data_IF_645185939317
#
_entry.id   IF_645185939317
#
_cell.length_a   1.000
_cell.length_b   1.000
_cell.length_c   1.000
_cell.angle_alpha   90.00
_cell.angle_beta   90.00
_cell.angle_gamma   90.00
#
_symmetry.space_group_name_H-M   'P 1'
#
loop_
_entity.id
_entity.type
_entity.pdbx_description
1 polymer ?
#
# COMPACT_ATOMS: atom_id res chain seq x y z
N UNK A 1 -19.46 -44.14 32.41
CA UNK A 1 -21.23 -43.20 32.77
C UNK A 1 -20.72 -41.92 32.04
N UNK A 2 -19.98 -41.88 30.41
CA UNK A 2 -20.56 -41.70 29.29
C UNK A 2 -21.40 -40.78 28.88
N UNK A 3 -21.39 -39.90 28.56
CA UNK A 3 -22.45 -38.64 27.65
C UNK A 3 -20.93 -38.00 26.40
N UNK A 4 -20.77 -38.06 25.39
CA UNK A 4 -21.25 -38.15 24.11
C UNK A 4 -21.89 -37.12 23.30
N UNK A 5 -21.30 -36.66 22.31
CA UNK A 5 -22.20 -35.58 21.34
C UNK A 5 -21.87 -34.55 21.26
N UNK A 6 -21.15 -34.32 20.31
CA UNK A 6 -21.07 -34.60 18.56
C UNK A 6 -20.65 -33.18 18.24
N UNK A 7 -19.70 -33.86 16.79
CA UNK A 7 -19.23 -33.66 15.75
C UNK A 7 -20.19 -32.63 14.67
N UNK A 8 -20.19 -31.27 14.50
CA UNK A 8 -21.06 -31.09 13.40
C UNK A 8 -19.38 -30.45 12.33
N UNK A 9 -19.32 -31.35 10.90
CA UNK A 9 -19.09 -30.61 9.70
C UNK A 9 -19.73 -30.13 8.89
N UNK A 10 -19.19 -28.66 8.49
CA UNK A 10 -19.97 -27.93 7.73
C UNK A 10 -18.88 -27.68 6.33
N UNK A 11 -19.28 -28.26 5.04
CA UNK A 11 -18.69 -28.53 4.28
C UNK A 11 -19.94 -27.34 3.44
N UNK A 12 -18.71 -26.25 2.57
CA UNK A 12 -19.16 -25.69 0.97
C UNK A 12 -18.50 -25.42 0.22
N UNK A 13 -18.90 -26.27 -1.61
CA UNK A 13 -18.41 -26.36 -2.26
C UNK A 13 -19.22 -25.59 -3.12
N UNK A 14 -19.08 -24.32 -3.45
CA UNK A 14 -19.38 -23.86 -4.66
C UNK A 14 -19.04 -23.77 -6.01
N UNK A 15 -19.22 -24.45 -6.75
CA UNK A 15 -18.54 -24.03 -8.85
C UNK A 15 -19.60 -23.68 -9.42
N UNK A 16 -19.27 -22.50 -9.79
CA UNK A 16 -20.32 -21.73 -11.31
C UNK A 16 -18.61 -21.30 -12.12
N UNK A 17 -18.39 -22.10 -13.24
CA UNK A 17 -18.78 -22.38 -14.66
C UNK A 17 -18.70 -21.12 -15.78
N UNK A 18 -17.80 -21.34 -16.66
CA UNK A 18 -17.64 -20.79 -17.56
C UNK A 18 -18.47 -20.85 -18.73
N UNK A 19 -18.35 -19.64 -19.32
CA UNK A 19 -19.44 -19.79 -20.92
C UNK A 19 -18.63 -19.13 -21.80
N UNK A 20 -17.65 -19.39 -22.73
CA UNK A 20 -18.15 -19.56 -23.96
C UNK A 20 -18.64 -19.96 -25.57
N UNK A 21 -18.66 -19.12 -26.49
CA UNK A 21 -19.84 -19.09 -27.75
C UNK A 21 -20.26 -17.92 -28.13
N UNK A 22 -19.93 -17.56 -29.14
CA UNK A 22 -19.31 -18.27 -31.00
C UNK A 22 -20.08 -17.28 -32.10
N UNK A 23 -19.43 -17.50 -32.80
CA UNK A 23 -19.47 -16.82 -34.58
C UNK A 23 -20.01 -15.87 -35.06
N UNK A 24 -19.54 -15.37 -36.33
CA UNK A 24 -20.55 -15.21 -37.48
C UNK A 24 -19.49 -14.54 -38.55
N UNK A 25 -19.27 -15.32 -39.31
CA UNK A 25 -19.12 -15.65 -40.86
C UNK A 25 -19.35 -14.69 -41.66
N UNK A 26 -19.20 -13.51 -42.85
CA UNK A 26 -18.20 -14.32 -44.06
C UNK A 26 -18.40 -13.30 -45.20
N UNK A 27 -17.61 -13.76 -46.42
CA UNK A 27 -17.21 -13.11 -47.53
C UNK A 27 -15.90 -13.05 -48.44
N UNK A 28 -15.53 -14.05 -48.47
CA UNK A 28 -15.78 -14.52 -50.46
C UNK A 28 -14.77 -13.76 -50.85
N UNK A 29 -14.04 -14.68 -51.99
CA UNK A 29 -12.83 -14.60 -52.90
C UNK A 29 -13.46 -14.32 -54.26
N UNK A 30 -12.39 -13.09 -54.54
CA UNK A 30 -12.31 -13.30 -55.90
C UNK A 30 -11.05 -13.08 -56.75
N UNK A 31 -10.15 -14.32 -57.44
CA UNK A 31 -9.05 -13.77 -57.90
C UNK A 31 -9.05 -12.88 -59.29
N UNK A 32 -7.65 -12.29 -59.81
CA UNK A 32 -7.60 -12.49 -60.91
C UNK A 32 -7.82 -11.73 -62.11
N UNK A 33 -6.54 -10.23 -62.41
CA UNK A 33 -6.14 -9.95 -63.96
C UNK A 33 -5.55 -8.86 -63.83
N UNK A 34 -4.55 -8.70 -64.83
CA UNK A 34 -3.33 -8.01 -65.42
C UNK A 34 -3.30 -7.12 -65.73
N UNK A 35 -2.54 -5.91 -65.53
CA UNK A 35 -2.46 -4.67 -66.22
C UNK A 35 -2.86 -4.60 -67.80
N UNK A 36 -2.81 -3.43 -68.54
CA UNK A 36 -1.35 -2.84 -68.80
C UNK A 36 -1.61 -0.95 -68.85
N UNK A 37 -0.81 -0.45 -68.56
CA UNK A 37 -0.06 0.88 -69.08
C UNK A 37 -0.92 2.39 -69.50
N UNK A 38 0.18 3.77 -68.79
CA UNK A 38 0.27 4.51 -69.47
C UNK A 38 -0.03 5.51 -69.87
N UNK A 39 -0.58 6.83 -68.84
CA UNK A 39 -0.25 8.25 -69.37
C UNK A 39 -0.49 9.00 -68.08
N UNK A 40 0.48 9.84 -68.41
CA UNK A 40 0.79 11.22 -67.11
C UNK A 40 0.95 12.33 -68.11
N UNK A 41 0.99 13.85 -67.67
CA UNK A 41 0.36 14.01 -66.77
C UNK A 41 -0.75 15.12 -67.33
N UNK A 42 -2.25 15.89 -66.29
CA UNK A 42 -2.28 16.60 -66.67
C UNK A 42 -2.14 17.90 -65.22
N UNK A 43 -1.69 18.65 -65.16
CA UNK A 43 -1.42 19.16 -63.66
C UNK A 43 -2.99 20.46 -63.22
N UNK A 44 -3.85 19.75 -62.57
CA UNK A 44 -4.47 20.62 -61.66
C UNK A 44 -4.27 21.04 -61.40
N UNK A 45 -4.85 22.59 -60.67
CA UNK A 45 -4.62 23.61 -59.72
C UNK A 45 -4.81 23.06 -58.46
N UNK A 46 -3.84 22.86 -57.19
CA UNK A 46 -4.24 22.91 -55.96
C UNK A 46 -5.52 22.94 -54.87
N UNK A 47 -6.02 21.86 -54.86
CA UNK A 47 -7.49 22.55 -53.92
C UNK A 47 -6.68 22.18 -52.47
N UNK A 48 -7.16 23.10 -52.12
CA UNK A 48 -6.71 23.36 -50.30
C UNK A 48 -7.52 22.59 -49.68
N UNK A 49 -7.14 21.35 -49.09
CA UNK A 49 -8.12 20.42 -48.33
C UNK A 49 -7.91 21.49 -46.96
N UNK A 50 -9.13 21.66 -46.57
CA UNK A 50 -9.45 22.30 -45.13
C UNK A 50 -8.44 21.07 -44.36
N UNK A 51 -7.62 21.75 -43.69
CA UNK A 51 -7.38 21.08 -42.41
C UNK A 51 -8.37 20.29 -41.22
N UNK A 52 -8.02 19.07 -41.29
CA UNK A 52 -8.96 17.57 -40.65
C UNK A 52 -8.75 18.40 -39.36
N UNK A 53 -9.69 18.81 -38.18
CA UNK A 53 -9.33 19.18 -36.69
C UNK A 53 -9.42 17.44 -36.27
N UNK A 54 -8.04 16.87 -35.72
CA UNK A 54 -8.49 15.80 -35.30
C UNK A 54 -8.75 15.75 -33.68
N UNK A 55 -9.97 15.18 -33.66
CA UNK A 55 -10.87 14.84 -32.29
C UNK A 55 -9.80 14.89 -31.12
N UNK A 56 -9.93 15.55 -29.96
CA UNK A 56 -8.99 15.17 -28.80
C UNK A 56 -8.58 14.12 -28.60
N UNK A 57 -7.31 13.63 -28.44
CA UNK A 57 -7.12 12.08 -27.92
C UNK A 57 -7.31 11.81 -26.37
N UNK A 58 -8.59 11.43 -26.38
CA UNK A 58 -9.01 11.36 -24.47
C UNK A 58 -7.72 10.23 -24.09
N UNK A 59 -6.44 10.83 -23.11
CA UNK A 59 -5.68 10.06 -22.58
C UNK A 59 -5.85 8.71 -21.81
N UNK A 60 -5.71 7.47 -22.40
CA UNK A 60 -6.16 6.73 -21.46
C UNK A 60 -5.48 6.83 -19.36
N UNK A 61 -6.74 6.87 -19.05
CA UNK A 61 -6.28 7.23 -17.58
C UNK A 61 -4.92 6.38 -16.87
N UNK A 62 -4.16 7.06 -16.30
CA UNK A 62 -2.75 7.02 -15.77
C UNK A 62 -3.49 5.22 -14.60
N UNK A 63 -2.74 5.00 -15.16
CA UNK A 63 -2.69 3.82 -14.49
C UNK A 63 -1.41 3.34 -13.17
N UNK A 64 -1.64 3.08 -12.08
CA UNK A 64 -0.79 3.03 -11.23
C UNK A 64 0.07 1.11 -11.26
N UNK A 65 0.66 0.90 -11.96
CA UNK A 65 1.56 -0.02 -12.13
C UNK A 65 2.30 -0.25 -12.59
N UNK A 66 3.42 -1.29 -11.86
CA UNK A 66 5.35 -0.87 -11.89
C UNK A 66 5.40 -0.49 -10.60
N UNK A 67 6.76 -0.63 -11.07
CA UNK A 67 7.60 0.32 -9.32
C UNK A 67 6.41 1.91 -9.58
N UNK A 68 6.58 2.39 -7.77
CA UNK A 68 5.52 3.55 -7.96
C UNK A 68 6.51 4.03 -6.55
N UNK A 69 7.69 5.54 -7.35
CA UNK A 69 7.89 6.36 -7.24
C UNK A 69 7.17 7.55 -6.74
N UNK A 70 7.51 7.87 -5.05
CA UNK A 70 6.52 8.91 -5.06
C UNK A 70 5.78 8.93 -3.66
N UNK A 71 5.26 9.40 -3.42
CA UNK A 71 4.40 9.07 -1.89
C UNK A 71 3.17 8.71 -1.81
N UNK A 72 3.19 7.84 -0.79
CA UNK A 72 2.01 7.47 -0.27
C UNK A 72 1.28 7.94 1.18
N UNK A 73 0.51 8.75 0.59
CA UNK A 73 -0.34 10.23 1.56
C UNK A 73 -0.74 9.13 2.17
N UNK A 74 -0.90 9.48 3.69
CA UNK A 74 -1.83 8.60 4.82
C UNK A 74 -2.84 9.67 5.07
N UNK A 75 -4.13 8.81 4.98
CA UNK A 75 -5.21 9.30 5.45
C UNK A 75 -5.40 8.99 6.82
N UNK A 76 -5.28 10.58 7.87
CA UNK A 76 -6.08 10.57 9.48
C UNK A 76 -6.53 9.27 10.23
N UNK A 77 -6.52 8.92 10.50
CA UNK A 77 -6.96 7.52 11.48
C UNK A 77 -8.17 8.11 12.55
N UNK A 78 -9.52 7.53 12.11
CA UNK A 78 -10.20 7.97 13.33
C UNK A 78 -11.41 6.89 13.47
N UNK A 79 -12.00 7.05 14.70
CA UNK A 79 -12.88 5.85 15.46
C UNK A 79 -14.41 6.55 15.31
N UNK A 80 -15.57 5.92 14.30
CA UNK A 80 -16.66 6.51 15.00
C UNK A 80 -17.33 5.16 15.51
N UNK A 81 -17.63 5.12 16.81
CA UNK A 81 -17.65 3.09 17.68
C UNK A 81 -17.03 2.41 17.47
N UNK A 82 -17.32 1.53 16.88
CA UNK A 82 -16.61 0.60 16.85
C UNK A 82 -16.03 0.18 15.79
N UNK A 83 -16.16 1.13 14.55
CA UNK A 83 -15.46 1.48 13.34
C UNK A 83 -14.30 2.32 13.42
N UNK A 84 -13.19 1.72 12.77
CA UNK A 84 -12.09 2.16 12.89
C UNK A 84 -11.81 2.49 10.84
N UNK A 85 -11.30 3.63 10.83
CA UNK A 85 -11.24 4.10 9.18
C UNK A 85 -9.63 4.99 9.59
N UNK A 86 -8.87 5.09 8.26
CA UNK A 86 -7.68 5.55 7.74
C UNK A 86 -6.61 5.17 8.59
N UNK A 87 -5.60 5.86 8.95
CA UNK A 87 -4.30 5.04 9.31
C UNK A 87 -4.15 4.97 10.31
N UNK A 88 -3.21 3.59 10.83
CA UNK A 88 -3.41 3.48 12.42
C UNK A 88 -2.33 2.41 12.48
N UNK A 89 -2.02 1.89 13.89
CA UNK A 89 -0.47 0.73 14.17
C UNK A 89 -1.17 0.06 15.30
N UNK A 90 -1.10 -0.92 15.49
CA UNK A 90 -1.72 -1.75 16.45
C UNK A 90 -0.15 -2.37 17.29
N UNK A 91 0.18 -2.59 18.38
CA UNK A 91 1.09 -3.77 18.67
C UNK A 91 0.01 -4.98 19.34
N UNK A 92 0.58 -6.42 19.04
CA UNK A 92 0.53 -7.79 19.42
C UNK A 92 1.73 -7.27 20.36
N UNK A 93 0.97 -8.62 21.48
CA UNK A 93 1.87 -8.55 22.94
C UNK A 93 2.92 -9.90 22.55
N UNK A 94 3.63 -10.43 23.24
CA UNK A 94 4.82 -11.31 23.28
C UNK A 94 3.88 -12.71 23.23
N UNK A 95 3.79 -13.46 21.95
CA UNK A 95 3.26 -14.48 21.97
C UNK A 95 2.10 -14.94 21.42
N UNK A 96 1.66 -13.71 21.27
CA UNK A 96 0.27 -13.45 20.62
C UNK A 96 0.27 -14.22 18.60
N UNK A 97 -1.17 -13.63 18.08
CA UNK A 97 -1.07 -14.26 16.83
C UNK A 97 -1.19 -13.26 15.88
N UNK A 98 -1.50 -12.57 14.84
CA UNK A 98 -1.84 -12.08 13.90
C UNK A 98 -3.47 -11.32 14.66
N UNK A 99 -4.19 -11.79 15.19
CA UNK A 99 -5.32 -11.67 15.76
C UNK A 99 -5.54 -10.83 17.38
N UNK A 100 -4.09 -11.02 17.69
CA UNK A 100 -3.69 -10.46 19.09
C UNK A 100 -3.22 -11.39 20.14
N UNK A 101 -3.24 -11.75 21.60
CA UNK A 101 -4.03 -10.22 22.27
C UNK A 101 -2.94 -9.03 21.65
N UNK A 102 -3.62 -8.01 21.34
CA UNK A 102 -3.18 -6.57 21.60
C UNK A 102 -2.60 -5.98 22.55
N UNK A 103 -1.77 -5.16 22.61
CA UNK A 103 -1.36 -3.90 23.84
C UNK A 103 -1.98 -2.52 23.47
N UNK A 104 -2.87 -2.19 24.88
CA UNK A 104 -3.85 -1.27 24.59
C UNK A 104 -2.80 -0.03 25.17
N UNK A 105 -3.42 0.81 24.21
CA UNK A 105 -3.18 2.27 23.85
C UNK A 105 -4.09 3.34 24.92
N UNK A 106 -3.84 3.16 25.86
CA UNK A 106 -4.60 4.36 27.27
C UNK A 106 -4.77 5.99 26.46
N UNK A 107 -3.67 6.28 25.84
CA UNK A 107 -3.65 7.38 25.24
C UNK A 107 -4.59 7.57 23.81
N UNK A 108 -5.27 6.30 23.19
CA UNK A 108 -5.72 6.42 21.75
C UNK A 108 -7.51 6.95 21.83
N UNK A 109 -7.78 7.65 21.34
CA UNK A 109 -9.32 8.37 21.42
C UNK A 109 -10.14 7.02 20.79
N UNK A 110 -9.92 6.02 20.84
CA UNK A 110 -11.07 5.01 19.96
C UNK A 110 -11.11 4.10 21.50
N UNK A 111 -12.30 4.86 21.79
CA UNK A 111 -12.69 4.27 23.36
C UNK A 111 -13.22 3.17 23.63
N UNK A 112 -13.76 2.49 22.51
CA UNK A 112 -14.70 1.13 21.87
C UNK A 112 -13.40 0.20 21.59
N UNK A 113 -12.16 0.46 21.23
CA UNK A 113 -10.59 -0.36 21.30
C UNK A 113 -9.67 0.72 21.08
N UNK A 114 -8.87 0.45 22.76
CA UNK A 114 -7.71 1.42 22.84
C UNK A 114 -6.62 0.51 22.17
N UNK A 115 -6.41 -0.63 21.88
CA UNK A 115 -5.22 -1.40 20.73
C UNK A 115 -4.98 0.01 19.71
N UNK A 116 -6.27 0.44 19.15
CA UNK A 116 -6.05 1.23 17.78
C UNK A 116 -4.63 2.69 18.17
N UNK A 117 -3.57 2.61 17.71
CA UNK A 117 -3.13 3.99 17.72
C UNK A 117 -3.33 4.72 16.42
N UNK A 118 -4.32 5.91 16.44
CA UNK A 118 -4.60 6.40 15.06
C UNK A 118 -3.22 7.16 14.62
N UNK A 119 -3.48 7.15 13.31
CA UNK A 119 -1.78 8.02 12.67
C UNK A 119 -2.21 9.24 11.93
N UNK A 120 -2.14 10.22 11.77
CA UNK A 120 -2.45 11.79 11.02
C UNK A 120 -1.04 11.75 10.64
N UNK A 121 -1.36 12.18 8.95
CA UNK A 121 -0.39 12.41 7.83
C UNK A 121 0.61 13.55 8.31
N UNK A 122 1.51 13.44 8.27
CA UNK A 122 3.35 14.10 8.79
C UNK A 122 3.28 15.21 7.83
N UNK A 123 4.52 16.12 7.46
CA UNK A 123 4.82 17.22 6.88
C UNK A 123 4.40 17.03 5.21
N UNK A 124 5.64 15.28 5.03
CA UNK A 124 5.16 15.34 3.69
C UNK A 124 4.17 14.39 3.38
N UNK A 125 3.21 14.96 4.34
CA UNK A 125 1.94 13.28 3.89
C UNK A 125 1.95 11.92 4.17
N UNK A 126 2.92 11.38 4.12
CA UNK A 126 2.95 10.03 4.47
C UNK A 126 4.16 9.41 3.76
N UNK A 127 4.13 7.91 3.38
CA UNK A 127 5.36 6.94 3.25
C UNK A 127 5.78 7.30 1.77
N UNK A 128 7.37 7.75 1.60
CA UNK A 128 7.90 8.10 0.29
C UNK A 128 7.87 6.80 0.09
N UNK A 129 7.82 6.12 -1.35
CA UNK A 129 8.78 5.28 -2.21
C UNK A 129 9.62 5.50 -2.93
N UNK A 130 11.66 5.19 -2.92
CA UNK A 130 12.38 5.31 -3.60
C UNK A 130 13.04 6.58 -2.70
N UNK A 131 12.78 6.94 -1.80
CA UNK A 131 13.99 7.52 -0.97
C UNK A 131 13.74 7.79 0.30
N UNK A 132 14.28 8.23 1.54
CA UNK A 132 14.82 7.91 2.42
C UNK A 132 13.82 9.10 3.34
N UNK A 133 13.39 8.95 4.29
CA UNK A 133 12.41 10.14 5.08
C UNK A 133 13.64 10.05 6.44
N UNK A 134 14.54 10.26 6.93
CA UNK A 134 15.23 9.89 8.23
C UNK A 134 14.55 11.06 9.72
N UNK A 135 15.08 9.87 10.74
CA UNK A 135 14.78 11.37 11.65
C UNK A 135 15.48 12.21 11.97
N UNK A 136 15.03 13.17 12.49
CA UNK A 136 16.01 14.66 12.76
C UNK A 136 16.83 14.30 14.00
N UNK A 137 17.95 14.90 13.79
CA UNK A 137 19.13 15.26 15.17
C UNK A 137 18.76 16.01 15.78
N UNK A 138 18.59 16.02 17.20
CA UNK A 138 18.23 15.06 17.59
C UNK A 138 17.12 14.54 17.78
N UNK A 139 16.97 12.60 17.80
CA UNK A 139 15.68 12.18 17.17
C UNK A 139 14.38 12.65 18.45
N UNK A 140 14.92 12.45 19.25
CA UNK A 140 14.27 12.68 20.90
C UNK A 140 14.24 13.85 21.33
N UNK A 141 13.05 14.35 22.04
CA UNK A 141 13.40 15.14 23.34
C UNK A 141 13.73 15.12 23.89
N UNK A 142 13.93 15.92 25.09
CA UNK A 142 14.52 16.04 26.58
C UNK A 142 13.89 14.83 27.62
N UNK A 143 12.49 14.81 27.40
CA UNK A 143 11.88 13.28 28.05
C UNK A 143 11.42 12.19 27.05
N UNK A 144 12.26 12.25 26.52
CA UNK A 144 12.19 10.84 25.51
C UNK A 144 11.01 10.71 24.04
N UNK A 145 10.43 11.98 23.87
CA UNK A 145 9.31 11.80 22.78
C UNK A 145 10.02 11.92 21.87
N UNK A 146 9.64 11.05 20.53
CA UNK A 146 10.18 10.53 19.35
C UNK A 146 9.97 12.38 18.38
N UNK A 147 10.43 12.70 17.56
CA UNK A 147 10.24 14.43 17.11
C UNK A 147 10.27 13.98 15.26
N UNK A 148 10.58 13.05 14.85
CA UNK A 148 9.96 12.57 13.32
C UNK A 148 8.87 13.21 12.73
N UNK A 149 8.71 13.61 12.13
CA UNK A 149 6.78 13.92 11.98
C UNK A 149 6.90 13.69 10.49
N UNK A 150 7.78 13.34 9.43
CA UNK A 150 7.78 13.41 8.19
C UNK A 150 6.73 12.86 7.56
N UNK A 151 6.85 11.39 8.08
CA UNK A 151 5.68 10.36 7.57
C UNK A 151 4.40 10.78 8.12
N UNK A 152 4.28 10.56 9.52
CA UNK A 152 3.14 10.65 10.38
C UNK A 152 3.54 11.44 11.48
N UNK A 153 2.86 11.96 11.96
CA UNK A 153 2.41 13.24 13.35
C UNK A 153 3.00 11.77 14.16
N UNK A 154 3.92 12.54 15.26
CA UNK A 154 3.97 11.43 16.29
C UNK A 154 2.35 11.30 17.31
N UNK A 155 2.41 10.07 17.55
CA UNK A 155 1.86 9.60 18.35
C UNK A 155 1.49 9.04 19.19
N UNK A 156 0.71 9.52 20.61
CA UNK A 156 1.06 9.41 21.66
C UNK A 156 1.02 7.69 22.65
N UNK A 157 1.73 6.92 22.86
CA UNK A 157 1.69 5.69 23.42
C UNK A 157 2.13 5.78 24.63
N UNK A 158 1.51 5.68 25.55
CA UNK A 158 1.86 5.16 27.25
C UNK A 158 2.23 6.56 27.66
N UNK A 159 1.85 7.38 27.20
CA UNK A 159 2.53 9.11 27.63
C UNK A 159 3.97 9.36 26.82
N UNK A 160 3.93 8.66 26.14
CA UNK A 160 5.45 8.79 25.30
C UNK A 160 5.04 9.07 24.01
N UNK A 161 5.48 10.30 23.29
CA UNK A 161 5.31 10.03 21.87
C UNK A 161 6.24 9.09 21.18
N UNK A 162 5.51 8.46 20.12
CA UNK A 162 6.35 7.07 19.35
C UNK A 162 6.30 8.29 17.73
N UNK A 163 7.32 7.96 16.90
CA UNK A 163 7.22 8.60 15.61
C UNK A 163 7.65 7.70 14.98
N UNK A 164 7.55 7.90 13.63
CA UNK A 164 8.30 6.61 12.39
C UNK A 164 9.16 7.73 11.66
N UNK A 165 10.16 6.88 11.35
CA UNK A 165 11.32 7.12 10.02
C UNK A 165 11.22 6.02 9.28
N UNK A 166 12.51 6.42 8.18
CA UNK A 166 13.20 5.51 7.26
C UNK A 166 14.82 5.63 8.18
N UNK A 167 14.92 4.40 8.25
CA UNK A 167 17.10 4.39 8.49
C UNK A 167 17.91 4.20 7.35
N UNK A 168 18.26 5.32 7.32
CA UNK A 168 19.52 5.32 6.17
C UNK A 168 20.40 3.84 6.04
N UNK A 169 20.61 3.07 7.06
CA UNK A 169 21.76 1.95 7.10
C UNK A 169 20.90 0.46 6.05
N UNK A 170 19.41 1.00 6.03
CA UNK A 170 18.85 -0.02 5.60
C UNK A 170 18.02 0.33 3.90
N UNK A 171 17.77 -0.47 3.11
CA UNK A 171 16.84 -0.15 1.82
C UNK A 171 15.60 1.04 1.81
N UNK A 172 15.99 2.10 1.41
CA UNK A 172 14.55 2.92 1.56
C UNK A 172 13.12 2.16 0.72
N UNK A 173 12.24 2.60 1.61
CA UNK A 173 10.94 1.74 0.84
C UNK A 173 10.58 1.29 -0.45
N UNK A 174 10.40 0.52 -0.94
CA UNK A 174 10.36 -0.02 -2.18
C UNK A 174 8.75 -0.51 -2.53
N UNK A 175 7.65 0.35 -3.70
CA UNK A 175 7.00 0.01 -3.79
C UNK A 175 6.14 -0.17 -4.97
N UNK A 176 5.67 -1.72 -5.44
CA UNK A 176 5.15 -1.77 -6.78
C UNK A 176 3.57 -2.08 -6.82
N UNK A 177 3.08 -2.01 -7.85
CA UNK A 177 1.91 -2.19 -8.39
C UNK A 177 1.50 -3.39 -9.51
N UNK A 178 0.90 -4.49 -9.62
CA UNK A 178 -0.07 -5.28 -10.21
C UNK A 178 -1.15 -5.56 -10.27
N UNK A 179 -1.67 -4.89 -11.23
CA UNK A 179 -3.41 -5.61 -11.06
C UNK A 179 -4.84 -5.16 -10.32
N UNK A 180 -3.74 -3.90 -9.45
CA UNK A 180 -4.56 -2.80 -8.70
C UNK A 180 -4.12 -3.96 -6.92
N UNK A 181 -2.77 -4.20 -7.23
CA UNK A 181 -2.47 -4.97 -6.39
C UNK A 181 -1.08 -4.44 -5.57
N UNK A 182 -0.74 -4.25 -4.40
CA UNK A 182 0.85 -3.37 -3.49
C UNK A 182 1.09 -4.85 -3.13
N UNK A 183 2.64 -4.29 -3.74
CA UNK A 183 4.15 -4.90 -3.05
C UNK A 183 4.84 -4.32 -2.71
N UNK A 184 5.92 -4.68 -2.32
CA UNK A 184 6.87 -4.57 -1.78
C UNK A 184 8.26 -4.94 -0.70
N UNK A 185 8.80 -3.85 0.07
CA UNK A 185 9.28 -3.56 0.89
C UNK A 185 9.66 -2.21 1.93
N UNK A 186 9.72 -2.28 2.92
CA UNK A 186 10.11 -0.90 4.04
C UNK A 186 11.19 -1.30 5.10
N UNK A 187 12.19 -2.32 4.66
CA UNK A 187 12.88 -2.57 5.47
C UNK A 187 13.56 -1.39 6.34
N UNK A 188 13.75 -0.30 5.96
CA UNK A 188 14.17 1.14 6.66
C UNK A 188 13.05 1.16 7.17
N UNK A 189 11.70 1.01 7.41
CA UNK A 189 10.95 1.91 8.27
C UNK A 189 11.50 1.03 9.89
N UNK A 190 11.59 2.78 10.79
CA UNK A 190 11.48 2.47 11.83
C UNK A 190 10.88 3.10 12.74
N UNK A 191 10.21 2.49 13.83
CA UNK A 191 9.77 3.61 15.14
C UNK A 191 10.50 4.20 16.17
N UNK A 192 10.70 4.98 16.52
CA UNK A 192 11.65 6.23 17.65
C UNK A 192 10.06 5.81 18.67
N UNK A 193 10.44 5.45 19.81
CA UNK A 193 10.05 5.27 21.12
C UNK A 193 10.86 5.23 22.42
N UNK A 194 10.68 6.07 23.38
CA UNK A 194 11.05 5.85 24.95
C UNK A 194 12.67 6.14 24.61
N UNK A 195 13.15 6.95 23.74
CA UNK A 195 14.42 7.27 23.71
C UNK A 195 15.36 6.26 22.70
N UNK A 196 15.01 5.25 22.19
CA UNK A 196 15.17 4.14 21.54
C UNK A 196 14.20 3.97 20.04
N UNK A 197 15.21 3.64 19.05
CA UNK A 197 14.61 3.04 17.55
C UNK A 197 14.55 1.48 17.76
N UNK A 198 13.48 1.61 16.93
CA UNK A 198 13.08 -0.52 16.53
C UNK A 198 12.74 -0.44 15.25
N UNK A 199 13.21 -1.16 14.50
CA UNK A 199 13.61 -1.50 13.27
C UNK A 199 11.90 -2.24 13.13
N UNK A 200 10.84 -1.93 12.04
CA UNK A 200 9.87 -1.90 11.95
C UNK A 200 9.44 -2.35 10.74
N UNK A 201 10.47 -2.49 9.73
CA UNK A 201 10.35 -3.00 8.33
C UNK A 201 10.21 -4.13 8.06
N UNK A 202 9.43 -4.02 6.51
CA UNK A 202 9.53 -5.92 6.42
C UNK A 202 10.11 -6.22 4.77
N UNK A 203 10.92 -7.09 4.74
CA UNK A 203 11.91 -7.92 5.42
C UNK A 203 12.81 -6.79 6.49
N UNK A 204 13.22 -7.56 7.59
CA UNK A 204 14.58 -6.76 8.52
C UNK A 204 15.30 -6.43 7.31
N UNK A 205 16.00 -5.56 7.87
CA UNK A 205 17.47 -5.17 6.93
C UNK A 205 18.11 -6.08 6.45
N UNK A 206 18.60 -7.57 7.02
CA UNK A 206 18.99 -8.71 6.70
C UNK A 206 18.34 -9.64 5.32
N UNK A 207 16.88 -9.30 5.31
CA UNK A 207 16.21 -9.74 4.61
C UNK A 207 15.04 -10.87 5.60
N UNK A 208 15.11 -10.80 6.84
CA UNK A 208 14.75 -12.18 7.64
C UNK A 208 13.27 -11.19 7.59
N UNK A 209 12.22 -12.60 8.38
CA UNK A 209 10.65 -12.62 8.67
C UNK A 209 11.04 -12.83 10.16
N UNK A 210 11.31 -12.68 11.17
CA UNK A 210 11.10 -12.98 11.85
C UNK A 210 9.78 -12.99 12.53
N UNK A 211 9.66 -13.90 14.01
CA UNK A 211 7.91 -14.26 14.44
C UNK A 211 6.59 -14.21 13.38
N UNK A 212 5.79 -12.53 13.98
CA UNK A 212 4.76 -12.15 12.79
C UNK A 212 5.71 -11.37 12.28
N UNK A 213 6.90 -10.93 11.61
CA UNK A 213 7.16 -10.34 10.09
C UNK A 213 6.19 -10.73 9.24
N UNK A 214 5.44 -9.88 8.28
CA UNK A 214 4.87 -10.58 7.45
C UNK A 214 5.08 -9.66 6.21
N UNK A 215 5.01 -9.87 4.66
CA UNK A 215 5.08 -9.33 3.75
C UNK A 215 4.40 -7.98 3.72
N UNK A 216 4.84 -6.78 2.51
CA UNK A 216 4.53 -5.69 2.52
C UNK A 216 3.40 -5.99 1.64
N UNK A 217 1.92 -5.90 1.76
CA UNK A 217 0.66 -5.98 0.97
C UNK A 217 -0.69 -4.88 1.14
N UNK A 218 -1.08 -4.88 -0.65
CA UNK A 218 -2.10 -4.16 -0.57
C UNK A 218 -2.78 -3.70 -1.23
N UNK A 219 -3.70 -2.91 -1.73
CA UNK A 219 -4.69 -2.72 -2.81
C UNK A 219 -4.15 -1.30 -3.25
N UNK A 220 -4.45 -0.62 -4.48
CA UNK A 220 -4.68 0.36 -5.05
C UNK A 220 -5.47 0.48 -6.55
N UNK A 221 -6.26 1.43 -6.12
CA UNK A 221 -6.96 2.02 -7.74
C UNK A 221 -5.99 2.52 -8.29
N UNK A 222 -6.27 1.87 -9.61
CA UNK A 222 -4.92 1.89 -10.98
C UNK A 222 -5.75 3.60 -11.00
N UNK A 223 -6.59 4.01 -11.15
CA UNK A 223 -7.34 5.02 -11.75
C UNK A 223 -6.95 6.86 -10.60
N UNK A 224 -7.50 6.10 -9.69
CA UNK A 224 -7.73 6.90 -8.14
C UNK A 224 -6.47 7.34 -7.25
N UNK A 225 -5.57 6.05 -7.09
CA UNK A 225 -4.24 6.04 -6.61
C UNK A 225 -5.03 5.78 -4.79
N UNK A 226 -6.30 5.60 -4.97
CA UNK A 226 -6.59 5.50 -3.63
C UNK A 226 -6.10 4.06 -3.00
N UNK A 227 -5.70 3.74 -1.98
CA UNK A 227 -4.69 2.80 -1.49
C UNK A 227 -5.00 2.00 0.18
N UNK A 228 -4.65 0.60 0.41
CA UNK A 228 -4.83 0.72 1.60
C UNK A 228 -3.41 -0.07 1.31
N UNK A 229 -1.83 -0.34 2.56
CA UNK A 229 -1.00 -0.89 2.45
C UNK A 229 -0.96 -1.41 4.09
N UNK A 230 -0.56 -2.58 4.29
CA UNK A 230 -0.28 -3.03 5.43
C UNK A 230 0.81 -3.96 5.28
N UNK A 231 1.47 -4.19 6.85
CA UNK A 231 2.51 -5.65 6.92
C UNK A 231 2.42 -5.39 8.53
N UNK A 232 3.35 -6.67 9.03
CA UNK A 232 3.74 -6.72 10.61
C UNK A 232 5.24 -6.69 10.25
N UNK A 233 5.60 -6.46 11.61
CA UNK A 233 7.29 -6.50 12.26
C UNK A 233 7.53 -6.83 13.37
N UNK A 234 8.20 -7.71 13.60
CA UNK A 234 8.11 -8.10 15.01
C UNK A 234 9.61 -7.35 15.29
N UNK A 235 9.61 -7.01 16.71
CA UNK A 235 10.95 -6.09 17.06
C UNK A 235 11.91 -7.32 17.33
N UNK A 236 13.26 -7.06 17.45
CA UNK A 236 14.63 -7.72 17.30
C UNK A 236 14.94 -7.37 18.30
N UNK A 237 15.39 -7.07 19.89
CA UNK A 237 16.16 -7.07 20.46
C UNK A 237 15.18 -5.94 21.40
N UNK A 238 16.17 -5.22 22.37
CA UNK A 238 15.52 -4.71 23.18
C UNK A 238 14.35 -4.36 24.16
N UNK A 239 13.82 -3.84 25.25
CA UNK A 239 12.84 -4.10 25.93
C UNK A 239 11.58 -4.70 25.60
N UNK A 240 10.89 -4.36 24.09
CA UNK A 240 10.35 -4.88 23.21
C UNK A 240 10.29 -6.01 22.66
N UNK A 241 11.63 -6.84 22.79
CA UNK A 241 12.09 -7.87 22.48
C UNK A 241 10.19 -8.76 22.16
N UNK A 242 10.70 -9.40 20.99
CA UNK A 242 9.02 -10.33 20.33
C UNK A 242 7.86 -9.83 20.22
N UNK A 243 7.66 -8.31 20.58
CA UNK A 243 6.25 -7.89 19.98
C UNK A 243 6.35 -7.44 18.67
N UNK A 244 5.22 -7.08 18.52
CA UNK A 244 5.28 -7.15 16.96
C UNK A 244 3.75 -6.12 16.71
N UNK A 245 4.57 -4.88 15.63
CA UNK A 245 4.08 -3.98 15.23
C UNK A 245 2.82 -4.36 13.91
N UNK A 246 1.99 -3.96 13.44
CA UNK A 246 0.54 -4.42 12.55
C UNK A 246 0.91 -2.91 12.48
N UNK A 247 0.81 -2.44 10.64
CA UNK A 247 0.73 -0.90 10.93
C UNK A 247 -0.30 -1.36 9.36
N UNK A 248 -1.40 -0.36 9.20
CA UNK A 248 -2.30 -0.02 8.33
C UNK A 248 -2.53 1.77 8.18
N UNK A 249 -1.72 1.57 6.25
CA UNK A 249 -1.95 2.77 5.88
C UNK A 249 -3.16 2.82 4.90
N UNK A 250 -3.69 3.82 4.93
CA UNK A 250 -4.94 3.91 4.06
C UNK A 250 -4.72 5.46 3.30
N UNK A 251 -4.78 5.57 2.11
CA UNK A 251 -4.53 7.16 1.79
C UNK A 251 -4.68 6.81 0.28
N UNK A 252 -3.90 8.21 -0.34
CA UNK A 252 -3.73 8.10 -1.91
C UNK A 252 -2.89 8.28 -2.32
N UNK A 253 -1.76 7.50 -3.30
CA UNK A 253 -0.66 7.85 -4.14
C UNK A 253 -0.61 9.29 -4.86
N UNK A 254 0.42 9.80 -4.75
CA UNK A 254 1.10 10.87 -5.39
C UNK A 254 2.36 10.66 -6.28
N UNK A 255 2.49 10.51 -7.29
CA UNK A 255 3.85 10.14 -8.22
C UNK A 255 4.56 11.43 -7.82
N UNK A 256 6.11 11.26 -8.25
CA UNK A 256 7.46 12.03 -7.74
C UNK A 256 6.98 12.72 -9.30
#
# INVERSE_FOLDING_TARGET
MTAKSRRHLLTIVAAIAIVASSCGSDGDSAETTAAPATEAPATAPAETTPAETSPPVTEAPATFEGELVGVFEITEGACDGATVSGSYFRMIQTGGTAEGPFVPNADSPCVADQSYSLLAPGTDGGLASGTHQPAPDPAFDAVGNATAAAIAQPAVFFGVAFAVATDEAADAPALSAAGGVLSGQVAAFTAYYGGAPFNQGSPKPDGSKPGLTADVVGTIDPVTGAFVLEWSSQIVGGPFDSFTGVWHFEGTFVPA
#
